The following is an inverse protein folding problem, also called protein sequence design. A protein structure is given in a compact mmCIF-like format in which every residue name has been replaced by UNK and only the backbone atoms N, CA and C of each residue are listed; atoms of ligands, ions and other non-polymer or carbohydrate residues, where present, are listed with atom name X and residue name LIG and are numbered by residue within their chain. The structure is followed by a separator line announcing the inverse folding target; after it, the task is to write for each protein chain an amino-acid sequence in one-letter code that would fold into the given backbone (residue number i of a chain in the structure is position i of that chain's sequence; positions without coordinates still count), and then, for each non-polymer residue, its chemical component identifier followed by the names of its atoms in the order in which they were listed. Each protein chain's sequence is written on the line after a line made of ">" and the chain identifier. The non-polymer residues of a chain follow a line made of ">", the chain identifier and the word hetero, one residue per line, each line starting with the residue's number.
data_IF_759490188601
#
_entry.id   IF_759490188601
#
_cell.length_a   1.000
_cell.length_b   1.000
_cell.length_c   1.000
_cell.angle_alpha   90.00
_cell.angle_beta   90.00
_cell.angle_gamma   90.00
#
_symmetry.space_group_name_H-M   'P 1'
#
loop_
_entity.id
_entity.type
_entity.pdbx_description
1 polymer ?
#
# COMPACT_ATOMS: atom_id res chain seq x y z
N UNK A 1 3.39 -9.90 12.50
CA UNK A 1 2.43 -8.88 13.05
C UNK A 1 1.60 -9.36 13.84
N UNK A 2 0.87 -9.05 14.73
CA UNK A 2 -0.80 -9.34 15.26
C UNK A 2 -1.94 -9.36 14.65
N UNK A 3 -3.25 -9.76 15.15
CA UNK A 3 -4.23 -9.46 13.99
C UNK A 3 -4.52 -7.67 14.28
N UNK A 4 -4.51 -7.85 15.69
CA UNK A 4 -4.66 -6.33 16.03
C UNK A 4 -3.82 -5.39 14.82
N UNK A 5 -2.94 -5.34 15.18
CA UNK A 5 -1.69 -5.01 13.64
C UNK A 5 -1.82 -4.95 12.55
N UNK A 6 -2.47 -5.89 11.89
CA UNK A 6 -2.40 -6.19 10.63
C UNK A 6 -4.45 -5.04 10.31
N UNK A 7 -5.18 -5.13 11.40
CA UNK A 7 -6.68 -4.54 11.23
C UNK A 7 -5.64 -3.67 11.45
N UNK A 8 -4.92 -2.63 11.94
CA UNK A 8 -4.66 -1.39 12.47
C UNK A 8 -3.65 -0.99 11.22
N UNK A 9 -3.09 -2.03 10.34
CA UNK A 9 -2.36 -1.34 9.34
C UNK A 9 -3.23 -1.46 7.87
N UNK A 10 -4.40 -2.56 7.73
CA UNK A 10 -5.24 -1.76 6.69
C UNK A 10 -6.25 -1.08 6.55
N UNK A 11 -6.83 -1.39 8.44
CA UNK A 11 -7.08 0.54 8.36
C UNK A 11 -6.66 1.83 7.95
N UNK A 12 -5.13 1.87 8.30
CA UNK A 12 -4.39 2.84 7.59
C UNK A 12 -4.60 3.03 6.60
N UNK A 13 -4.01 1.89 5.80
CA UNK A 13 -4.06 2.23 4.19
C UNK A 13 -5.15 2.83 3.77
N UNK A 14 -6.55 1.76 4.27
CA UNK A 14 -8.25 2.53 3.29
C UNK A 14 -8.07 3.89 3.65
N UNK A 15 -7.18 4.31 4.90
CA UNK A 15 -7.97 5.27 5.15
C UNK A 15 -6.77 6.55 4.55
N UNK A 16 -5.70 6.53 4.73
CA UNK A 16 -4.52 7.50 3.93
C UNK A 16 -4.65 7.58 2.43
N UNK A 17 -4.06 6.00 2.24
CA UNK A 17 -3.60 5.55 0.46
C UNK A 17 -4.74 5.60 -0.37
N UNK A 18 -5.71 4.84 -0.36
CA UNK A 18 -6.61 4.47 -0.91
C UNK A 18 -7.34 5.53 -1.65
N UNK A 19 -7.93 6.84 -0.87
CA UNK A 19 -8.60 8.12 -1.21
C UNK A 19 -7.69 8.63 -2.54
N UNK A 20 -6.26 8.60 -2.12
CA UNK A 20 -5.43 9.39 -3.57
C UNK A 20 -5.02 8.77 -4.82
N UNK A 21 -5.03 6.86 -4.10
CA UNK A 21 -4.46 6.25 -5.63
C UNK A 21 -5.60 5.95 -6.34
N UNK A 22 -6.93 6.63 -5.82
CA UNK A 22 -8.23 5.78 -6.44
C UNK A 22 -7.83 6.23 -8.08
N UNK A 23 -7.82 7.33 -7.80
CA UNK A 23 -7.68 8.19 -9.54
C UNK A 23 -6.03 7.85 -10.19
N UNK A 24 -5.49 7.02 -9.68
CA UNK A 24 -4.13 6.73 -10.31
C UNK A 24 -4.24 5.05 -10.77
N UNK A 25 -3.09 5.01 -11.94
CA UNK A 25 -3.41 3.91 -12.59
C UNK A 25 -2.05 3.27 -12.15
N UNK A 26 -2.42 1.63 -11.82
CA UNK A 26 -1.31 0.61 -11.61
C UNK A 26 -0.06 0.71 -11.58
N UNK A 27 0.22 1.23 -12.57
CA UNK A 27 1.82 1.88 -12.99
C UNK A 27 2.23 2.76 -12.42
N UNK A 28 1.32 3.84 -11.95
CA UNK A 28 2.00 4.96 -11.37
C UNK A 28 2.11 4.55 -9.88
N UNK A 29 0.84 3.79 -9.54
CA UNK A 29 0.92 3.27 -7.73
C UNK A 29 1.97 2.60 -7.36
N UNK A 30 2.78 1.48 -8.33
CA UNK A 30 4.02 0.73 -8.48
C UNK A 30 5.16 1.89 -8.46
N UNK A 31 5.27 2.20 -9.62
CA UNK A 31 6.39 3.17 -9.46
C UNK A 31 6.66 3.89 -8.02
N UNK A 32 5.65 4.68 -7.52
CA UNK A 32 5.54 5.53 -6.33
C UNK A 32 6.07 4.78 -5.35
N UNK A 33 5.57 3.10 -4.96
CA UNK A 33 5.68 2.25 -4.33
C UNK A 33 7.86 2.07 -4.06
N UNK A 34 7.97 1.58 -5.61
CA UNK A 34 9.62 1.97 -5.58
C UNK A 34 10.09 2.41 -5.35
N UNK A 35 9.51 3.99 -5.58
CA UNK A 35 10.48 4.87 -5.16
C UNK A 35 10.74 5.44 -3.56
N UNK A 36 9.43 5.24 -2.87
CA UNK A 36 9.76 5.12 -1.62
C UNK A 36 10.32 3.99 -1.17
N UNK A 37 10.35 2.83 -1.36
CA UNK A 37 11.24 1.71 -0.92
C UNK A 37 12.49 1.51 -0.99
N UNK A 38 13.13 2.37 -2.25
CA UNK A 38 14.21 2.76 -2.43
C UNK A 38 15.21 3.85 -2.13
N UNK A 39 14.38 4.42 -1.43
CA UNK A 39 14.77 6.26 -0.52
C UNK A 39 14.67 5.73 1.12
N UNK A 40 13.79 4.65 1.21
CA UNK A 40 13.79 4.68 2.56
C UNK A 40 14.23 3.01 2.83
N UNK A 41 15.66 3.31 3.23
CA UNK A 41 16.54 1.79 3.39
C UNK A 41 16.02 0.94 4.65
N UNK A 42 15.23 1.58 5.80
CA UNK A 42 15.03 1.47 6.70
C UNK A 42 13.89 0.57 6.62
N UNK A 43 13.12 0.63 5.80
CA UNK A 43 12.03 -0.53 5.47
C UNK A 43 12.61 -1.79 5.31
N UNK A 44 11.33 -2.66 5.91
CA UNK A 44 11.40 -4.07 5.63
C UNK A 44 11.90 -4.37 3.91
N UNK A 45 12.58 -5.41 3.72
CA UNK A 45 13.00 -5.97 2.25
C UNK A 45 11.55 -6.01 1.72
N UNK A 46 10.70 -6.03 0.66
CA UNK A 46 9.57 -6.63 0.38
C UNK A 46 8.55 -5.78 0.89
N UNK A 47 8.63 -5.15 1.85
CA UNK A 47 7.39 -3.98 1.86
C UNK A 47 6.95 -3.09 0.86
N UNK A 48 7.00 -2.93 -0.11
CA UNK A 48 6.31 -2.22 -1.14
C UNK A 48 5.94 -3.29 -2.01
N UNK A 49 6.05 -4.24 -1.94
CA UNK A 49 5.56 -5.19 -2.69
C UNK A 49 4.00 -5.66 -2.35
N UNK A 50 4.56 -6.13 -0.99
CA UNK A 50 3.39 -6.18 -0.04
C UNK A 50 2.60 -5.24 0.00
N UNK A 51 2.21 -3.77 0.33
CA UNK A 51 1.97 -2.42 0.36
C UNK A 51 1.06 -2.15 -0.81
N UNK A 52 1.83 -2.58 -1.73
CA UNK A 52 0.89 -2.76 -3.58
C UNK A 52 0.13 -3.43 -3.74
N UNK A 53 0.44 -5.17 -2.89
CA UNK A 53 -0.81 -5.79 -3.09
C UNK A 53 -2.36 -5.61 -2.47
N UNK A 54 -1.67 -4.67 -1.02
CA UNK A 54 -2.81 -4.29 -0.15
C UNK A 54 -3.13 -3.11 -1.22
N UNK A 55 -3.19 -2.42 -1.65
CA UNK A 55 -3.66 -1.74 -2.05
C UNK A 55 -4.29 -1.86 -3.89
N UNK A 56 -3.77 -2.85 -4.35
CA UNK A 56 -4.41 -3.75 -5.43
C UNK A 56 -6.06 -3.88 -4.92
N UNK A 57 -5.67 -5.22 -3.83
CA UNK A 57 -6.88 -5.49 -3.48
C UNK A 57 -8.15 -5.00 -2.76
N UNK A 58 -7.65 -3.68 -2.50
CA UNK A 58 -8.11 -2.52 -1.90
C UNK A 58 -8.94 -1.91 -2.36
N UNK A 59 -8.42 -1.27 -3.49
CA UNK A 59 -8.79 -0.30 -4.92
C UNK A 59 -9.71 -0.88 -5.60
N UNK A 60 -9.64 -2.23 -6.07
CA UNK A 60 -10.52 -3.06 -6.95
C UNK A 60 -11.59 -4.34 -6.02
N UNK A 61 -11.42 -3.48 -4.87
CA UNK A 61 -12.43 -4.60 -3.86
C UNK A 61 -13.80 -3.41 -4.60
N UNK A 62 -14.71 -4.01 -5.25
CA UNK A 62 -16.67 -3.86 -5.28
C UNK A 62 -16.45 -3.89 -3.93
N UNK A 63 -17.07 -2.65 -3.42
CA UNK A 63 -17.89 -2.52 -2.28
C UNK A 63 -19.63 -3.66 -3.12
#
# INVERSE_FOLDING_TARGET
>A
MTKEEITQFKKTIANSIIPVVKSMTNAQIKEIITIVEREHKELPEGFGNMLYEQIMMMKHSKN
#
